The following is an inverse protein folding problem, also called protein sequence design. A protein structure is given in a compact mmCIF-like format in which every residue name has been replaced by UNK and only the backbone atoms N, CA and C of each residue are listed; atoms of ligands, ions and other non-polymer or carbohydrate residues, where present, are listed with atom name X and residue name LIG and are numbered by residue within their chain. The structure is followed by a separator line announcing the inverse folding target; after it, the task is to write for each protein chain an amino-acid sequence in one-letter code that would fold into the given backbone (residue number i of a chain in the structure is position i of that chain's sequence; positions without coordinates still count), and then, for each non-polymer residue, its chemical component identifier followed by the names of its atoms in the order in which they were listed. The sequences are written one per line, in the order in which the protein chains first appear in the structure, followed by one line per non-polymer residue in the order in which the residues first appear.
data_IF_487612521507
#
_entry.id   IF_487612521507
#
_cell.length_a   1.000
_cell.length_b   1.000
_cell.length_c   1.000
_cell.angle_alpha   90.00
_cell.angle_beta   90.00
_cell.angle_gamma   90.00
#
_symmetry.space_group_name_H-M   'P 1'
#
loop_
_entity.id
_entity.type
_entity.pdbx_description
1 polymer ?
#
# COMPACT_ATOMS: atom_id res chain seq x y z
N UNK A 1 -10.09 -3.86 -10.46
CA UNK A 1 -10.04 -2.21 -10.77
C UNK A 1 -11.19 -1.24 -10.41
N UNK A 2 -11.02 0.17 -10.23
CA UNK A 2 -11.80 1.12 -10.04
C UNK A 2 -12.17 1.79 -11.26
N UNK A 3 -13.82 2.01 -11.03
CA UNK A 3 -14.24 2.34 -11.93
C UNK A 3 -14.08 4.04 -12.06
N UNK A 4 -14.85 4.65 -13.42
CA UNK A 4 -14.51 6.23 -13.34
C UNK A 4 -15.49 6.90 -11.80
N UNK A 5 -15.91 6.18 -11.81
CA UNK A 5 -17.65 6.41 -10.63
C UNK A 5 -16.76 6.38 -9.62
N UNK A 6 -16.25 5.33 -9.15
CA UNK A 6 -15.42 5.43 -8.06
C UNK A 6 -14.58 6.22 -7.72
N UNK A 7 -13.82 6.42 -8.32
CA UNK A 7 -12.43 7.50 -8.56
C UNK A 7 -13.21 8.98 -8.17
N UNK A 8 -14.61 9.40 -8.94
CA UNK A 8 -14.95 10.69 -9.00
C UNK A 8 -15.27 10.92 -7.67
N UNK A 9 -15.81 9.69 -7.03
CA UNK A 9 -16.38 9.97 -5.22
C UNK A 9 -15.46 10.41 -4.62
N UNK A 10 -13.97 10.13 -4.86
CA UNK A 10 -12.98 10.40 -3.83
C UNK A 10 -12.42 12.01 -3.62
N UNK A 11 -11.48 12.02 -2.64
CA UNK A 11 -11.06 13.55 -2.34
C UNK A 11 -10.31 14.21 -3.83
N UNK A 12 -10.25 15.33 -4.12
CA UNK A 12 -9.46 15.67 -5.26
C UNK A 12 -7.94 15.20 -4.79
N UNK A 13 -7.71 15.56 -3.87
CA UNK A 13 -6.25 15.23 -3.22
C UNK A 13 -6.03 13.71 -3.96
N UNK A 14 -6.54 12.38 -3.71
CA UNK A 14 -6.71 11.54 -3.54
C UNK A 14 -6.90 11.04 -5.38
N UNK A 15 -7.64 11.68 -5.83
CA UNK A 15 -7.87 11.29 -7.18
C UNK A 15 -6.87 12.03 -8.15
N UNK A 16 -5.66 12.77 -7.73
CA UNK A 16 -4.88 13.55 -8.71
C UNK A 16 -3.78 12.59 -8.07
N UNK A 17 -3.64 11.85 -6.86
CA UNK A 17 -2.71 10.65 -6.66
C UNK A 17 -2.76 9.76 -7.79
N UNK A 18 -4.02 9.31 -8.09
CA UNK A 18 -4.39 8.06 -8.76
C UNK A 18 -4.27 7.97 -9.95
N UNK A 19 -3.93 9.51 -10.27
CA UNK A 19 -3.58 9.52 -12.19
C UNK A 19 -2.45 9.01 -12.85
N UNK A 20 -1.40 8.87 -11.44
CA UNK A 20 0.04 8.50 -11.72
C UNK A 20 0.13 6.87 -11.53
N UNK A 21 -1.02 5.83 -11.22
CA UNK A 21 -0.50 4.61 -10.63
C UNK A 21 -1.51 4.07 -11.90
N UNK A 22 -0.62 2.85 -12.54
CA UNK A 22 -0.88 2.00 -13.34
C UNK A 22 -2.11 1.32 -12.78
N UNK A 23 -2.35 0.42 -11.54
CA UNK A 23 -3.12 -0.38 -11.10
C UNK A 23 -4.23 -0.02 -9.90
N UNK A 24 -5.32 -0.08 -10.03
CA UNK A 24 -6.06 0.46 -8.79
C UNK A 24 -6.57 -1.09 -8.60
N UNK A 25 -6.81 -1.70 -7.53
CA UNK A 25 -7.97 -2.60 -6.91
C UNK A 25 -8.67 -2.13 -5.85
N UNK A 26 -9.70 -2.37 -6.08
CA UNK A 26 -10.80 -2.23 -5.02
C UNK A 26 -11.88 -3.01 -3.95
N UNK A 27 -12.32 -2.59 -2.77
CA UNK A 27 -12.83 -3.43 -1.95
C UNK A 27 -14.00 -3.07 -1.55
N UNK A 28 -14.84 -3.78 -1.86
CA UNK A 28 -16.47 -3.03 -2.02
C UNK A 28 -17.33 -3.64 -0.94
N UNK A 29 -18.04 -3.07 -0.54
CA UNK A 29 -18.59 -3.37 0.54
C UNK A 29 -20.36 -2.49 1.04
N UNK A 30 -21.47 -2.66 0.53
CA UNK A 30 -21.12 -2.90 -1.20
C UNK A 30 -20.59 -2.23 -1.66
N UNK A 31 -21.26 -0.47 -1.50
CA UNK A 31 -19.85 0.31 -1.68
C UNK A 31 -18.18 0.07 -1.55
N UNK A 32 -17.31 1.50 -3.09
CA UNK A 32 -16.10 1.18 -2.51
C UNK A 32 -15.50 1.57 -1.10
N UNK A 33 -14.77 0.85 -0.69
CA UNK A 33 -14.59 1.26 0.92
C UNK A 33 -13.01 1.37 1.19
N UNK A 34 -12.69 0.54 0.56
CA UNK A 34 -11.09 0.59 0.60
C UNK A 34 -10.51 0.26 -1.21
N UNK A 35 -8.88 0.59 -1.42
CA UNK A 35 -8.35 0.26 -2.27
C UNK A 35 -6.96 -0.04 -2.12
N UNK A 36 -6.17 -0.59 -2.85
CA UNK A 36 -4.45 -0.36 -2.63
C UNK A 36 -4.13 0.14 -4.42
N UNK A 37 -3.65 1.03 -4.85
CA UNK A 37 -2.81 1.45 -5.64
C UNK A 37 -1.29 0.88 -6.37
N UNK A 38 -0.88 0.14 -7.17
CA UNK A 38 0.11 -0.72 -7.67
C UNK A 38 1.34 -0.18 -8.56
N UNK A 39 2.34 0.12 -8.82
CA UNK A 39 2.86 0.57 -9.57
C UNK A 39 4.58 -0.37 -9.27
N UNK A 40 5.30 -0.94 -10.57
CA UNK A 40 6.01 -1.77 -10.57
C UNK A 40 6.47 -2.65 -9.27
N UNK A 41 6.01 -3.68 -9.01
CA UNK A 41 5.74 -3.91 -7.63
C UNK A 41 6.02 -3.43 -6.35
N UNK A 42 5.73 -2.62 -6.19
CA UNK A 42 5.32 -1.54 -5.20
C UNK A 42 3.66 -0.85 -4.71
N UNK A 43 3.53 -1.51 -3.48
CA UNK A 43 2.17 -0.56 -2.92
C UNK A 43 2.69 0.75 -3.07
N UNK A 44 2.05 1.77 -3.73
CA UNK A 44 2.05 2.99 -4.19
C UNK A 44 0.91 3.68 -3.28
N UNK A 45 -0.27 3.07 -2.67
CA UNK A 45 -1.08 3.83 -1.73
C UNK A 45 -2.37 2.41 -1.44
N UNK A 46 -2.23 2.92 -0.02
CA UNK A 46 -3.15 1.88 0.53
C UNK A 46 -4.14 2.59 1.22
N UNK A 47 -5.63 2.94 0.78
CA UNK A 47 -6.66 3.33 1.83
C UNK A 47 -7.83 2.73 1.95
N UNK A 48 -8.12 3.15 3.26
CA UNK A 48 -9.19 2.38 3.84
C UNK A 48 -10.59 3.50 4.36
N UNK A 49 -11.44 3.06 4.12
CA UNK A 49 -12.26 4.37 4.69
C UNK A 49 -12.78 4.65 5.89
N UNK A 50 -12.85 5.55 6.83
CA UNK A 50 -12.44 5.85 8.25
C UNK A 50 -13.66 4.96 9.10
N UNK A 51 -14.72 4.60 8.40
CA UNK A 51 -15.95 3.74 9.19
C UNK A 51 -15.71 2.36 8.94
N UNK A 52 -14.30 1.94 8.16
CA UNK A 52 -14.39 0.22 8.17
C UNK A 52 -12.64 -0.03 8.13
N UNK A 53 -12.14 0.97 9.32
CA UNK A 53 -10.70 0.26 9.46
C UNK A 53 -11.05 -0.26 10.66
N UNK A 54 -10.02 -1.15 11.29
CA UNK A 54 -10.12 -2.36 12.04
C UNK A 54 -11.25 -3.33 11.62
N UNK A 55 -11.70 -3.59 10.84
CA UNK A 55 -12.23 -4.70 9.88
C UNK A 55 -11.26 -5.86 9.10
N UNK A 56 -9.90 -5.17 8.88
CA UNK A 56 -9.33 -6.47 8.55
C UNK A 56 -9.31 -5.85 6.99
N UNK A 57 -9.41 -4.71 6.38
CA UNK A 57 -10.02 -4.68 4.88
C UNK A 57 -8.53 -4.34 4.53
N UNK A 58 -7.45 -3.33 5.13
CA UNK A 58 -6.31 -3.08 4.38
C UNK A 58 -5.53 -4.49 4.69
N UNK A 59 -5.22 -5.26 5.31
CA UNK A 59 -4.66 -6.53 5.74
C UNK A 59 -5.25 -7.64 4.35
N UNK A 60 -6.75 -7.46 4.05
CA UNK A 60 -7.28 -8.45 2.73
C UNK A 60 -6.52 -7.86 1.53
N UNK A 61 -6.40 -6.53 1.32
CA UNK A 61 -5.99 -5.58 -0.01
C UNK A 61 -4.34 -5.60 -0.49
N UNK A 62 -3.86 -5.75 1.15
CA UNK A 62 -2.44 -6.22 1.12
C UNK A 62 -2.29 -7.32 0.68
N UNK A 63 -2.77 -8.15 1.30
CA UNK A 63 -2.35 -9.68 0.89
C UNK A 63 -2.95 -9.85 -0.99
N UNK A 64 -4.01 -9.12 -1.46
CA UNK A 64 -4.31 -9.41 -2.97
C UNK A 64 -3.06 -8.72 -3.39
N UNK A 65 -2.35 -8.00 -3.15
CA UNK A 65 -1.60 -7.23 -3.89
C UNK A 65 -0.18 -8.04 -4.03
N UNK A 66 0.26 -8.52 -1.99
CA UNK A 66 1.19 -9.62 -2.64
C UNK A 66 0.95 -10.82 -3.23
N UNK A 67 -0.40 -11.44 -3.12
CA UNK A 67 -0.20 -13.66 -3.63
C UNK A 67 -0.77 -13.28 -4.79
N UNK A 68 -2.19 -11.73 -5.23
CA UNK A 68 -2.38 -11.98 -6.65
C UNK A 68 -1.67 -10.94 -7.73
N UNK A 69 -0.94 -9.87 -7.21
CA UNK A 69 0.01 -8.70 -8.03
C UNK A 69 1.55 -8.82 -7.58
N UNK A 70 2.09 -10.06 -6.88
CA UNK A 70 3.56 -10.17 -6.59
C UNK A 70 4.11 -8.92 -6.08
N UNK A 71 3.16 -7.55 -5.40
CA UNK A 71 4.02 -6.96 -4.71
C UNK A 71 5.47 -7.66 -3.97
N UNK A 72 5.98 -6.48 -3.79
CA UNK A 72 7.42 -6.87 -3.06
C UNK A 72 7.84 -5.65 -2.07
N UNK A 73 7.64 -4.31 -2.64
CA UNK A 73 7.98 -3.02 -2.13
C UNK A 73 6.81 -2.40 -1.34
N UNK A 74 7.25 -1.25 -0.28
CA UNK A 74 6.15 -0.39 -0.15
C UNK A 74 7.21 0.74 1.01
N UNK A 75 6.69 1.67 0.44
CA UNK A 75 7.53 3.10 0.89
C UNK A 75 6.26 3.64 1.99
N UNK A 76 6.88 3.80 3.15
CA UNK A 76 6.38 4.65 4.09
C UNK A 76 7.02 6.05 4.80
N UNK A 77 6.29 6.94 5.51
CA UNK A 77 6.75 8.13 5.97
C UNK A 77 7.61 7.59 7.45
N UNK A 78 8.54 7.92 7.65
CA UNK A 78 9.06 7.33 9.21
C UNK A 78 8.65 7.46 10.52
N UNK A 79 7.43 8.87 10.16
CA UNK A 79 6.63 9.24 11.40
C UNK A 79 5.43 8.50 11.30
N UNK A 80 5.63 7.79 10.02
CA UNK A 80 3.82 7.23 10.31
C UNK A 80 4.39 5.95 10.78
N UNK A 81 4.21 5.73 12.46
CA UNK A 81 4.51 4.55 13.09
C UNK A 81 3.40 3.53 12.84
N UNK A 82 1.93 4.04 12.86
CA UNK A 82 0.84 2.66 12.46
C UNK A 82 1.22 2.47 11.61
N UNK A 83 1.72 2.75 9.99
CA UNK A 83 1.70 2.10 9.22
C UNK A 83 2.92 1.28 9.14
N UNK A 84 4.14 1.57 9.96
CA UNK A 84 5.62 1.14 10.11
C UNK A 84 5.01 -0.26 10.31
N UNK A 85 4.05 -0.13 11.29
CA UNK A 85 3.63 -1.73 12.32
C UNK A 85 2.80 -2.64 11.55
N UNK A 86 2.03 -2.06 10.58
CA UNK A 86 1.11 -2.50 10.25
C UNK A 86 2.29 -3.05 8.92
N UNK A 87 3.05 -2.79 8.17
CA UNK A 87 3.29 -3.68 6.88
C UNK A 87 4.89 -4.40 7.73
N UNK A 88 5.15 -4.27 8.86
CA UNK A 88 6.00 -5.00 9.54
C UNK A 88 5.46 -6.25 10.09
N UNK A 89 4.39 -6.66 10.59
CA UNK A 89 3.78 -7.52 10.76
C UNK A 89 2.87 -8.16 9.97
N UNK A 90 2.75 -7.85 8.67
CA UNK A 90 2.58 -8.23 7.27
C UNK A 90 3.80 -8.77 6.87
N UNK A 91 4.99 -8.97 7.63
CA UNK A 91 6.10 -9.40 6.51
C UNK A 91 7.02 -8.73 6.04
N UNK A 92 6.78 -7.55 5.86
CA UNK A 92 7.85 -6.57 5.44
C UNK A 92 8.76 -6.38 6.70
N UNK A 93 10.22 -6.08 6.02
CA UNK A 93 11.29 -5.64 6.70
C UNK A 93 12.12 -4.48 6.20
N UNK A 94 12.55 -3.86 6.98
CA UNK A 94 13.54 -2.28 6.21
C UNK A 94 14.42 -2.90 5.59
N UNK A 95 14.28 -2.41 4.22
CA UNK A 95 15.41 -2.26 2.82
C UNK A 95 16.38 -1.03 2.93
N UNK A 96 15.77 0.15 3.14
CA UNK A 96 16.57 1.21 2.74
C UNK A 96 15.59 2.35 3.58
N UNK A 97 16.58 3.62 3.73
CA UNK A 97 15.54 4.63 3.92
C UNK A 97 16.29 6.07 3.01
N UNK A 98 15.40 6.74 2.90
CA UNK A 98 15.78 7.79 2.51
C UNK A 98 15.30 9.07 3.32
N UNK A 99 16.09 10.41 3.18
CA UNK A 99 16.11 11.43 3.90
C UNK A 99 15.04 12.28 3.28
N UNK A 100 15.01 12.34 1.98
CA UNK A 100 13.92 12.90 1.86
C UNK A 100 12.78 12.44 0.91
N UNK A 101 11.27 13.08 0.71
CA UNK A 101 10.57 12.28 0.09
C UNK A 101 10.62 12.54 -1.34
N UNK A 102 9.87 12.33 -2.29
CA UNK A 102 9.87 12.43 -3.57
C UNK A 102 9.83 13.86 -4.47
N UNK A 103 9.33 14.84 -2.97
CA UNK A 103 9.22 15.87 -3.91
C UNK A 103 10.38 16.55 -3.03
N UNK A 104 11.37 16.06 -2.10
CA UNK A 104 12.28 17.10 -2.04
C UNK A 104 12.13 17.63 -0.41
N UNK A 105 11.03 17.22 -0.18
CA UNK A 105 11.11 17.85 1.49
C UNK A 105 11.40 16.97 2.09
N UNK A 106 11.99 17.29 3.69
CA UNK A 106 12.71 16.67 4.81
C UNK A 106 11.52 15.99 5.34
N UNK A 107 10.74 14.74 4.62
CA UNK A 107 9.74 13.79 5.25
C UNK A 107 10.88 12.59 4.93
N UNK A 108 11.40 11.99 6.04
CA UNK A 108 12.29 10.43 5.60
C UNK A 108 11.34 9.21 5.37
N UNK A 109 11.70 8.73 4.16
CA UNK A 109 10.90 7.57 3.81
C UNK A 109 11.84 6.28 4.07
N UNK A 110 10.55 5.44 4.36
CA UNK A 110 11.45 3.92 4.89
C UNK A 110 10.94 3.05 3.72
N UNK A 111 11.48 2.17 3.19
CA UNK A 111 11.77 1.62 2.18
C UNK A 111 11.65 0.00 2.39
N UNK A 112 10.42 -0.42 2.45
CA UNK A 112 10.04 -2.05 3.14
C UNK A 112 10.16 -3.03 2.06
N UNK A 113 10.54 -3.98 2.59
CA UNK A 113 10.77 -5.13 1.16
C UNK A 113 9.89 -6.43 1.71
N UNK A 114 9.12 -6.95 1.47
CA UNK A 114 8.94 -8.12 1.85
C UNK A 114 9.68 -9.47 2.12
N UNK A 115 9.88 -10.00 3.16
CA UNK A 115 9.83 -11.53 3.36
C UNK A 115 9.75 -12.49 2.67
N UNK A 116 10.81 -12.94 1.86
CA UNK A 116 10.64 -13.96 0.99
C UNK A 116 10.69 -15.30 1.96
N UNK A 117 9.43 -16.10 2.03
CA UNK A 117 9.45 -17.14 3.33
C UNK A 117 9.88 -18.35 2.09
N UNK A 118 9.67 -18.07 0.67
CA UNK A 118 9.44 -19.54 0.14
C UNK A 118 11.47 -19.67 0.13
N UNK A 119 12.17 -18.90 -0.32
CA UNK A 119 13.66 -18.21 -0.02
C UNK A 119 14.10 -19.14 1.10
N UNK A 120 13.35 -19.15 2.32
CA UNK A 120 13.87 -19.09 3.35
C UNK A 120 13.48 -20.49 3.80
N UNK A 121 12.59 -21.10 3.11
CA UNK A 121 11.90 -22.43 3.21
C UNK A 121 13.04 -23.52 2.37
N UNK A 122 13.40 -22.68 1.38
CA UNK A 122 14.13 -23.70 0.39
C UNK A 122 15.69 -23.75 0.64
N UNK A 123 15.61 -22.73 1.62
CA UNK A 123 17.54 -22.72 2.58
C UNK A 123 17.87 -24.58 3.25
N UNK A 124 16.42 -24.09 3.86
CA UNK A 124 16.25 -25.20 5.34
C UNK A 124 16.49 -27.10 4.31
#
# INVERSE_FOLDING_TARGET
FLTAEDIQSLKPEVKNALLMIDQLYGYYAPTLVGFVGIENEKVEMLFVAAHFRGKRIGKKLLHYAIDEQQIKYVDVNEQNEQGIGFYQHMGFQLAGRSEFDEQGNAFPILHLKIRNTKEKSNEN
#
